data_IF_963054935718
#
_entry.id   IF_963054935718
#
_cell.length_a   1.000
_cell.length_b   1.000
_cell.length_c   1.000
_cell.angle_alpha   90.00
_cell.angle_beta   90.00
_cell.angle_gamma   90.00
#
_symmetry.space_group_name_H-M   'P 1'
#
loop_
_entity.id
_entity.type
_entity.pdbx_description
1 polymer ?
#
# COMPACT_ATOMS: atom_id res chain seq x y z
N UNK A 1 26.27 -22.21 0.50
CA UNK A 1 25.15 -22.04 0.59
C UNK A 1 25.52 -20.38 0.73
N UNK A 2 25.43 -19.91 -0.27
CA UNK A 2 25.44 -18.53 -0.93
C UNK A 2 23.95 -18.06 -0.82
N UNK A 3 23.20 -17.32 0.05
CA UNK A 3 21.90 -16.68 -0.11
C UNK A 3 22.19 -15.52 -0.73
N UNK A 4 21.55 -15.61 -2.15
CA UNK A 4 21.67 -14.21 -2.25
C UNK A 4 20.73 -12.95 -1.43
N UNK A 5 21.27 -11.98 -1.04
CA UNK A 5 20.96 -11.10 0.17
C UNK A 5 19.53 -10.49 -0.46
N UNK A 6 19.59 -10.04 -1.91
CA UNK A 6 18.00 -9.87 -2.82
C UNK A 6 16.91 -10.56 -2.55
N UNK A 7 17.47 -11.87 -2.67
CA UNK A 7 16.64 -13.16 -2.52
C UNK A 7 15.85 -12.84 -1.09
N UNK A 8 16.29 -12.46 -0.04
CA UNK A 8 16.23 -12.28 1.42
C UNK A 8 14.86 -11.16 1.05
N UNK A 9 15.33 -10.00 0.92
CA UNK A 9 14.89 -9.02 0.99
C UNK A 9 13.46 -8.77 0.25
N UNK A 10 13.44 -9.24 -1.02
CA UNK A 10 12.53 -9.82 -1.67
C UNK A 10 11.31 -10.47 -0.75
N UNK A 11 11.61 -11.55 0.17
CA UNK A 11 10.66 -12.72 0.42
C UNK A 11 10.40 -11.40 1.36
N UNK A 12 11.03 -10.59 2.22
CA UNK A 12 10.76 -9.97 3.69
C UNK A 12 9.60 -9.04 3.25
N UNK A 13 10.16 -8.34 1.74
CA UNK A 13 8.74 -7.05 0.96
C UNK A 13 7.69 -7.93 1.03
N UNK A 14 7.73 -9.05 0.47
CA UNK A 14 6.31 -9.80 -0.51
C UNK A 14 5.77 -10.22 1.13
N UNK A 15 6.42 -10.62 2.31
CA UNK A 15 5.51 -11.25 3.15
C UNK A 15 5.22 -9.67 3.83
N UNK A 16 5.31 -8.55 4.07
CA UNK A 16 4.99 -7.31 4.08
C UNK A 16 3.80 -6.62 3.02
N UNK A 17 3.86 -6.96 2.38
CA UNK A 17 2.51 -7.02 1.29
C UNK A 17 1.33 -7.65 1.61
N UNK A 18 2.16 -9.45 1.83
CA UNK A 18 0.42 -9.87 1.91
C UNK A 18 0.41 -9.22 3.42
N UNK A 19 0.82 -9.14 4.61
CA UNK A 19 0.14 -8.43 5.62
C UNK A 19 -0.69 -7.12 5.47
N UNK A 20 -0.83 -6.38 4.48
CA UNK A 20 -0.92 -5.31 4.31
C UNK A 20 -2.69 -5.86 3.57
N UNK A 21 -1.92 -6.74 2.50
CA UNK A 21 -3.07 -7.17 1.70
C UNK A 21 -4.09 -8.00 2.61
N UNK A 22 -3.82 -8.55 3.42
CA UNK A 22 -4.74 -9.73 4.70
C UNK A 22 -5.70 -8.32 5.60
N UNK A 23 -4.84 -7.02 5.80
CA UNK A 23 -5.80 -6.17 6.91
C UNK A 23 -6.76 -5.81 6.09
N UNK A 24 -6.68 -5.27 4.41
CA UNK A 24 -7.48 -4.86 3.45
C UNK A 24 -8.53 -5.51 3.28
N UNK A 25 -7.87 -7.29 3.03
CA UNK A 25 -9.13 -7.89 2.87
C UNK A 25 -9.89 -7.76 4.21
N UNK A 26 -9.76 -7.96 5.49
CA UNK A 26 -10.12 -8.07 6.33
C UNK A 26 -11.12 -6.64 6.66
N UNK A 27 -11.32 -5.87 5.68
CA UNK A 27 -12.58 -4.68 6.02
C UNK A 27 -13.21 -4.68 5.02
N UNK A 28 -13.57 -5.98 4.41
CA UNK A 28 -14.72 -6.69 3.52
C UNK A 28 -14.89 -5.04 2.49
N UNK A 29 -13.56 -4.35 1.58
CA UNK A 29 -13.41 -3.72 0.64
C UNK A 29 -14.46 -4.21 -0.55
N UNK A 30 -15.34 -3.52 -1.26
CA UNK A 30 -16.57 -3.86 -2.36
C UNK A 30 -15.11 -4.46 -3.55
N UNK A 31 -15.47 -5.39 -4.00
CA UNK A 31 -14.51 -5.86 -5.12
C UNK A 31 -12.96 -6.00 -4.96
N UNK A 32 -12.64 -6.00 -3.77
CA UNK A 32 -11.12 -5.39 -3.34
C UNK A 32 -10.74 -7.83 -3.36
N UNK A 33 -9.45 -7.50 -3.83
CA UNK A 33 -9.19 -8.83 -3.73
C UNK A 33 -7.45 -8.85 -4.78
N UNK A 34 -7.49 -10.12 -4.83
CA UNK A 34 -6.03 -10.46 -5.64
C UNK A 34 -5.68 -9.70 -6.78
N UNK A 35 -6.52 -9.61 -7.50
CA UNK A 35 -6.52 -8.04 -8.60
C UNK A 35 -5.79 -7.01 -8.46
N UNK A 36 -6.30 -6.49 -7.02
CA UNK A 36 -5.62 -5.20 -6.45
C UNK A 36 -4.05 -5.02 -5.98
N UNK A 37 -3.28 -6.28 -6.11
CA UNK A 37 -1.70 -6.39 -5.34
C UNK A 37 -1.16 -6.93 -6.70
N UNK A 38 -0.60 -5.39 -7.04
CA UNK A 38 -0.22 -5.70 -8.61
C UNK A 38 1.60 -5.12 -8.13
N UNK A 39 1.88 -6.06 -7.04
CA UNK A 39 3.25 -6.00 -7.11
C UNK A 39 4.14 -7.10 -8.04
N UNK A 40 5.25 -7.02 -8.10
CA UNK A 40 6.31 -8.17 -9.48
C UNK A 40 6.83 -9.21 -8.22
N UNK A 41 6.69 -9.05 -7.15
CA UNK A 41 7.57 -10.04 -6.00
C UNK A 41 6.95 -10.73 -5.23
N UNK A 42 4.98 -10.39 -5.38
CA UNK A 42 3.89 -11.32 -5.03
C UNK A 42 3.89 -12.58 -5.23
N UNK A 43 4.47 -12.82 -6.46
CA UNK A 43 4.93 -14.84 -6.34
C UNK A 43 5.64 -15.13 -5.88
N UNK A 44 6.50 -14.62 -4.94
CA UNK A 44 7.32 -14.94 -3.82
C UNK A 44 6.32 -15.82 -3.06
N UNK A 45 5.14 -16.01 -2.17
CA UNK A 45 4.76 -16.44 -1.88
C UNK A 45 3.82 -17.57 -2.12
N UNK A 46 4.08 -18.03 -3.82
CA UNK A 46 3.22 -18.95 -4.24
C UNK A 46 3.47 -20.28 -3.27
N UNK A 47 4.72 -20.34 -2.57
CA UNK A 47 5.03 -21.49 -1.67
C UNK A 47 4.01 -21.23 -0.38
N UNK A 48 3.01 -20.49 -0.41
CA UNK A 48 2.20 -20.58 1.09
C UNK A 48 0.68 -21.92 0.19
N UNK A 49 0.36 -22.33 0.97
CA UNK A 49 -0.77 -22.63 0.46
C UNK A 49 -1.79 -21.59 0.12
N UNK A 50 -1.88 -20.83 0.92
CA UNK A 50 -3.16 -19.70 0.80
C UNK A 50 -2.59 -19.16 -0.54
N UNK A 51 -1.38 -18.45 -0.92
CA UNK A 51 -0.92 -18.20 -2.42
C UNK A 51 -0.36 -18.90 -2.88
N UNK A 52 -1.15 -19.81 -3.22
CA UNK A 52 -0.20 -21.20 -3.94
C UNK A 52 -0.72 -20.53 -5.56
N UNK A 53 -1.47 -19.95 -6.02
CA UNK A 53 -1.81 -19.67 -7.42
C UNK A 53 -1.64 -18.36 -7.77
N UNK A 54 -0.82 -17.30 -6.33
CA UNK A 54 -0.12 -16.09 -6.67
C UNK A 54 0.77 -16.06 -8.03
N UNK A 55 0.38 -15.65 -9.14
CA UNK A 55 1.92 -15.26 -10.38
C UNK A 55 2.14 -14.44 -10.08
N UNK A 56 3.17 -13.59 -10.74
CA UNK A 56 3.84 -12.20 -10.70
C UNK A 56 3.03 -11.40 -11.64
N UNK A 57 3.01 -10.04 -10.91
CA UNK A 57 2.03 -8.98 -12.09
C UNK A 57 2.42 -8.94 -13.30
N UNK A 58 2.01 -9.03 -14.22
CA UNK A 58 2.40 -8.76 -16.02
C UNK A 58 2.29 -7.21 -16.15
N UNK A 59 1.40 -6.52 -15.70
CA UNK A 59 1.61 -5.41 -15.77
C UNK A 59 2.46 -4.39 -15.39
N UNK A 60 2.06 -2.83 -15.64
CA UNK A 60 3.07 -2.29 -15.29
C UNK A 60 2.93 -1.64 -13.77
N UNK A 61 3.59 -2.12 -12.49
CA UNK A 61 3.58 -1.79 -11.48
C UNK A 61 3.67 -0.56 -11.13
N UNK A 62 2.76 0.33 -10.34
CA UNK A 62 2.16 1.90 -10.02
C UNK A 62 2.31 2.03 -8.81
N UNK A 63 2.40 0.61 -7.78
CA UNK A 63 2.24 0.44 -6.32
C UNK A 63 2.18 -0.50 -5.92
N UNK A 64 2.61 -1.34 -4.85
CA UNK A 64 2.33 -2.66 -4.39
C UNK A 64 0.80 -3.31 -4.57
N UNK A 65 0.04 -2.26 -4.28
CA UNK A 65 -1.28 -2.21 -4.11
C UNK A 65 -2.63 -1.07 -4.71
N UNK A 66 -3.30 -1.56 -5.55
CA UNK A 66 -3.50 -0.42 -5.96
C UNK A 66 -5.24 -0.63 -5.79
N UNK A 67 -6.20 0.29 -5.53
CA UNK A 67 -7.60 0.29 -5.35
C UNK A 67 -8.56 1.40 -5.53
N UNK A 68 -9.60 1.28 -6.23
CA UNK A 68 -10.02 2.42 -6.32
C UNK A 68 -11.43 2.16 -5.52
N UNK A 69 -11.46 3.59 -4.44
CA UNK A 69 -12.68 3.35 -3.68
C UNK A 69 -13.77 4.47 -4.11
N UNK A 70 -14.67 3.10 -4.25
CA UNK A 70 -15.90 3.81 -4.49
C UNK A 70 -16.73 4.03 -3.95
N UNK A 71 -16.59 3.85 -2.27
CA UNK A 71 -18.28 3.72 -1.44
C UNK A 71 -17.11 4.46 -0.09
N UNK A 72 -15.93 5.18 -0.05
CA UNK A 72 -15.30 6.16 1.30
C UNK A 72 -15.09 4.69 2.26
N UNK A 73 -15.26 3.63 2.10
CA UNK A 73 -15.23 2.69 3.45
C UNK A 73 -13.40 2.94 3.78
N UNK A 74 -12.15 2.40 2.39
CA UNK A 74 -10.69 2.48 2.54
C UNK A 74 -10.29 4.05 2.85
N UNK A 75 -11.45 5.21 2.31
CA UNK A 75 -10.69 6.45 2.74
C UNK A 75 -11.16 6.67 4.41
N UNK A 76 -12.07 6.04 4.83
CA UNK A 76 -12.58 6.10 6.48
C UNK A 76 -11.53 5.46 7.09
N UNK A 77 -11.03 4.33 6.83
CA UNK A 77 -10.12 3.68 7.42
C UNK A 77 -8.58 4.42 7.44
N UNK A 78 -8.22 5.26 6.36
CA UNK A 78 -6.93 5.73 6.30
C UNK A 78 -7.05 7.05 7.09
N UNK A 79 -7.96 7.54 6.83
CA UNK A 79 -8.57 8.65 7.85
C UNK A 79 -7.97 8.59 9.17
N UNK A 80 -8.81 7.35 9.57
CA UNK A 80 -8.91 6.84 10.78
C UNK A 80 -7.19 6.25 12.01
N UNK A 81 -6.44 6.26 10.86
CA UNK A 81 -5.60 4.99 11.12
C UNK A 81 -4.10 6.04 10.43
N UNK A 82 -3.82 7.01 9.95
CA UNK A 82 -2.91 7.72 9.42
C UNK A 82 -1.99 8.40 10.70
N UNK A 83 -0.46 7.73 10.30
CA UNK A 83 0.40 8.75 11.35
C UNK A 83 0.99 9.95 10.62
N UNK A 84 0.53 10.79 10.94
CA UNK A 84 0.78 12.26 10.86
C UNK A 84 -0.63 13.23 9.91
N UNK A 85 -1.72 12.58 9.55
CA UNK A 85 -2.81 13.48 9.68
C UNK A 85 -2.94 12.84 8.03
N UNK A 86 -4.14 13.03 7.53
CA UNK A 86 -5.14 12.75 6.29
C UNK A 86 -5.34 13.93 5.25
N UNK A 87 -5.14 13.60 4.12
CA UNK A 87 -5.72 15.03 3.23
C UNK A 87 -7.25 15.39 3.42
N UNK A 88 -7.02 16.29 3.14
CA UNK A 88 -8.23 16.95 3.55
C UNK A 88 -9.59 16.63 2.21
N UNK A 89 -9.77 15.59 2.49
CA UNK A 89 -10.63 14.86 1.27
C UNK A 89 -12.22 15.37 2.19
N UNK A 90 -13.01 15.83 1.51
CA UNK A 90 -14.86 16.11 2.03
C UNK A 90 -15.79 15.24 2.58
N UNK A 91 -15.59 14.79 3.69
CA UNK A 91 -16.86 14.03 4.17
C UNK A 91 -18.18 14.19 3.82
N UNK A 92 -18.23 14.55 2.47
CA UNK A 92 -19.57 14.53 1.59
C UNK A 92 -19.52 14.20 0.42
N UNK A 93 -17.86 13.94 -0.17
CA UNK A 93 -18.06 13.51 -1.31
C UNK A 93 -18.61 12.39 -1.73
N UNK A 94 -19.38 12.17 -3.09
CA UNK A 94 -20.19 11.23 -3.74
C UNK A 94 -19.10 10.07 -4.69
N UNK A 95 -18.60 8.82 -3.70
CA UNK A 95 -17.54 8.22 -4.30
C UNK A 95 -18.09 7.49 -5.13
N UNK A 96 -19.20 7.34 -5.44
CA UNK A 96 -19.93 6.62 -6.68
C UNK A 96 -19.74 7.38 -7.66
N UNK A 97 -19.92 8.74 -7.59
CA UNK A 97 -19.89 9.42 -9.31
C UNK A 97 -18.18 9.70 -9.05
N UNK A 98 -17.69 10.04 -8.03
CA UNK A 98 -16.38 10.43 -8.22
C UNK A 98 -15.53 9.86 -7.14
N UNK A 99 -14.76 8.38 -8.01
CA UNK A 99 -14.77 7.57 -7.10
C UNK A 99 -13.00 7.98 -6.62
N UNK A 100 -11.91 7.12 -5.69
CA UNK A 100 -10.84 7.56 -5.36
C UNK A 100 -9.78 6.76 -6.06
N UNK A 101 -8.63 6.87 -6.16
CA UNK A 101 -7.56 6.00 -6.49
C UNK A 101 -6.94 5.97 -5.55
N UNK A 102 -7.08 4.71 -4.65
CA UNK A 102 -5.35 4.77 -4.18
C UNK A 102 -4.18 4.10 -4.29
N UNK A 103 -3.23 4.70 -3.85
CA UNK A 103 -1.47 3.66 -4.66
C UNK A 103 -1.14 3.29 -3.24
N UNK A 104 -0.61 2.50 -2.57
CA UNK A 104 -0.15 1.84 -1.47
C UNK A 104 0.82 1.12 -1.79
N UNK A 105 1.54 1.75 -1.24
CA UNK A 105 3.46 1.56 -1.38
C UNK A 105 3.47 1.04 0.04
N UNK A 106 4.36 -0.31 -0.04
CA UNK A 106 4.34 -1.26 1.38
C UNK A 106 6.23 -1.25 1.71
N UNK A 107 6.41 -0.87 2.48
CA UNK A 107 7.72 -0.60 3.68
C UNK A 107 8.08 -1.56 4.45
N UNK A 108 8.83 -2.59 4.06
CA UNK A 108 8.71 -3.50 5.11
C UNK A 108 10.16 -3.62 6.02
N UNK A 109 10.23 -3.16 7.03
CA UNK A 109 11.33 -4.06 7.96
C UNK A 109 11.54 -5.05 8.72
N UNK A 110 12.43 -5.95 8.91
CA UNK A 110 12.42 -6.51 9.74
C UNK A 110 12.15 -6.17 11.29
N UNK A 111 13.33 -5.08 11.38
CA UNK A 111 13.21 -4.38 12.68
C UNK A 111 12.40 -3.66 12.99
N UNK A 112 12.77 -2.84 13.91
CA UNK A 112 11.42 -1.57 14.72
C UNK A 112 11.41 -0.41 13.79
N UNK A 113 10.01 0.35 13.90
CA UNK A 113 9.79 1.34 13.37
C UNK A 113 10.67 2.47 12.69
N UNK A 114 11.67 2.78 13.56
CA UNK A 114 13.14 3.76 13.60
C UNK A 114 14.02 2.83 12.49
N UNK A 115 14.12 1.80 12.06
CA UNK A 115 14.86 1.43 11.23
C UNK A 115 14.29 2.11 9.98
N UNK A 116 15.44 2.23 8.82
CA UNK A 116 14.96 3.17 7.56
C UNK A 116 14.52 2.67 6.34
N UNK A 117 14.13 3.17 5.79
CA UNK A 117 13.55 2.19 4.65
C UNK A 117 14.19 2.68 3.63
N UNK A 118 14.23 2.09 2.18
CA UNK A 118 14.62 3.25 0.93
C UNK A 118 13.24 2.97 -0.06
N UNK A 119 13.45 4.16 -0.68
CA UNK A 119 12.35 4.09 -2.03
C UNK A 119 13.24 4.36 -3.37
N UNK A 120 12.69 3.55 -4.15
CA UNK A 120 13.55 3.65 -5.30
C UNK A 120 13.38 5.41 -6.07
N UNK A 121 14.20 5.60 -7.08
CA UNK A 121 14.20 7.06 -7.85
C UNK A 121 12.62 7.12 -8.12
N UNK A 122 12.45 5.88 -8.64
CA UNK A 122 10.68 5.91 -9.49
C UNK A 122 9.35 5.79 -8.51
N UNK A 123 10.02 5.07 -7.28
CA UNK A 123 8.55 5.54 -6.64
C UNK A 123 8.68 6.89 -5.94
N UNK A 124 9.51 7.85 -5.79
CA UNK A 124 9.85 8.79 -5.39
C UNK A 124 9.41 9.87 -6.10
N UNK A 125 9.40 9.77 -7.38
CA UNK A 125 9.30 10.27 -8.54
C UNK A 125 7.66 10.65 -8.59
N UNK A 126 7.18 9.06 -8.06
CA UNK A 126 5.56 8.81 -8.45
C UNK A 126 5.04 9.13 -7.28
N UNK A 127 5.43 9.20 -6.17
CA UNK A 127 5.18 10.20 -4.98
C UNK A 127 4.95 11.63 -5.05
N UNK A 128 6.20 12.33 -5.47
CA UNK A 128 6.15 13.77 -6.10
C UNK A 128 4.98 14.02 -7.11
N UNK A 129 4.73 13.15 -8.37
CA UNK A 129 3.78 13.07 -9.65
C UNK A 129 2.32 12.99 -8.75
N UNK A 130 2.13 12.32 -7.48
CA UNK A 130 0.81 12.56 -6.96
C UNK A 130 0.24 13.40 -5.96
N UNK A 131 1.29 14.04 -5.79
CA UNK A 131 1.05 15.00 -4.53
C UNK A 131 -0.08 16.25 -4.72
N UNK A 132 -0.57 16.29 -3.49
CA UNK A 132 -2.00 17.14 -3.32
C UNK A 132 -1.58 18.58 -3.23
N UNK A 133 -1.45 19.37 -4.37
CA UNK A 133 -1.79 20.74 -4.05
C UNK A 133 -2.18 21.57 -3.08
N UNK A 134 -1.43 22.77 -2.09
CA UNK A 134 -2.31 22.97 -1.06
C UNK A 134 -3.30 24.06 -1.51
N UNK A 135 -2.98 24.48 -2.50
CA UNK A 135 -3.45 25.83 -3.24
C UNK A 135 -5.07 25.54 -4.58
N UNK A 136 -5.32 24.21 -4.47
CA UNK A 136 -5.63 23.38 -5.40
C UNK A 136 -7.25 23.43 -4.76
N UNK A 137 -8.16 24.25 -4.60
CA UNK A 137 -8.88 24.30 -4.07
C UNK A 137 -10.59 24.35 -4.74
N UNK A 138 -10.57 23.84 -5.92
CA UNK A 138 -11.18 23.67 -7.00
C UNK A 138 -11.86 22.56 -7.53
N UNK A 139 -10.59 21.52 -7.33
CA UNK A 139 -10.72 20.02 -7.59
C UNK A 139 -10.03 19.30 -7.01
N UNK A 140 -11.19 18.50 -5.96
CA UNK A 140 -11.25 16.94 -5.27
C UNK A 140 -10.13 16.36 -5.63
N UNK A 141 -9.34 15.53 -4.51
CA UNK A 141 -8.61 14.77 -5.74
C UNK A 141 -8.80 13.46 -6.10
N UNK A 142 -8.24 13.03 -7.24
CA UNK A 142 -9.02 11.91 -7.93
C UNK A 142 -7.75 10.85 -7.38
N UNK A 143 -6.60 10.61 -6.81
CA UNK A 143 -5.40 9.55 -6.20
C UNK A 143 -4.53 10.06 -5.33
N UNK A 144 -4.72 9.47 -4.13
CA UNK A 144 -3.83 9.47 -3.26
C UNK A 144 -3.18 8.52 -3.17
N UNK A 145 -1.41 8.73 -2.78
CA UNK A 145 -0.07 8.16 -2.59
C UNK A 145 -0.46 7.56 -1.03
N UNK A 146 0.22 6.32 -0.47
CA UNK A 146 -0.05 5.70 0.09
C UNK A 146 1.03 5.35 0.71
N UNK A 147 2.05 5.18 1.77
CA UNK A 147 3.53 4.60 2.22
C UNK A 147 2.49 3.91 3.26
N UNK A 148 2.71 2.64 2.91
CA UNK A 148 2.07 1.21 4.24
C UNK A 148 3.20 0.52 5.00
N UNK A 149 4.10 1.67 6.15
CA UNK A 149 5.06 1.04 6.75
C UNK A 149 4.93 0.34 7.93
N UNK A 150 5.87 -1.35 7.30
CA UNK A 150 5.35 -2.52 7.81
C UNK A 150 6.76 -2.50 8.82
N UNK A 151 6.88 -2.85 10.13
CA UNK A 151 7.85 -3.19 10.68
C UNK A 151 7.56 -4.25 11.84
N UNK A 152 8.73 -4.92 12.48
CA UNK A 152 9.15 -5.69 13.24
C UNK A 152 8.55 -6.89 12.80
N UNK A 153 8.50 -7.66 11.55
CA UNK A 153 7.65 -7.99 10.76
C UNK A 153 8.21 -9.78 11.49
N UNK A 154 9.39 -9.90 11.97
CA UNK A 154 9.80 -11.27 12.62
C UNK A 154 9.22 -11.35 14.00
N UNK A 155 8.84 -10.41 14.60
CA UNK A 155 8.11 -10.27 15.88
C UNK A 155 6.59 -10.83 16.11
N UNK A 156 6.48 -11.65 17.02
CA UNK A 156 4.91 -11.46 17.12
C UNK A 156 3.56 -10.15 17.20
N UNK A 157 4.40 -9.19 17.66
CA UNK A 157 3.26 -7.95 17.47
C UNK A 157 4.33 -7.17 15.82
N UNK A 158 3.66 -7.52 15.03
CA UNK A 158 3.77 -6.69 13.89
C UNK A 158 3.57 -5.65 13.72
N UNK A 159 3.99 -4.60 13.66
CA UNK A 159 3.87 -2.81 13.86
C UNK A 159 3.41 -2.63 12.03
N UNK A 160 2.16 -1.25 12.13
CA UNK A 160 1.66 -0.97 10.96
C UNK A 160 2.08 0.65 11.31
N UNK A 161 3.07 1.41 10.05
CA UNK A 161 2.25 3.03 10.37
C UNK A 161 1.63 3.52 8.52
N UNK A 162 0.88 4.32 9.07
CA UNK A 162 0.29 4.52 7.18
C UNK A 162 0.79 6.07 7.01
N UNK A 163 1.05 6.29 6.03
CA UNK A 163 1.23 7.81 5.79
C UNK A 163 0.49 7.91 4.48
N UNK A 164 -0.05 9.20 4.20
CA UNK A 164 -1.26 9.39 2.82
C UNK A 164 -0.36 10.68 2.38
N UNK A 165 -0.16 11.18 1.48
CA UNK A 165 0.48 12.41 1.10
C UNK A 165 1.50 12.94 1.71
N UNK A 166 2.91 12.03 1.91
CA UNK A 166 3.54 12.00 2.56
C UNK A 166 4.73 13.27 2.29
#
# INVERSE_FOLDING_TARGET
RDQDPHAHDRRIGAAGEAYVFEILSGLNLPGFGKANWCSTIRHLLSGSTYYADLEAWIGRETADIVYTDRTGHLTQYLRNNCDGGFPEISSTRNFALAPLDYYLEVKTTTGQCGTRFYMSGKQYKRMEDMKLGRDDTQTSPKRVYVIMRVYDLMMPNIGLKVFADP
#
